data_IF_686888625038
#
_entry.id   IF_686888625038
#
_cell.length_a   1.000
_cell.length_b   1.000
_cell.length_c   1.000
_cell.angle_alpha   90.00
_cell.angle_beta   90.00
_cell.angle_gamma   90.00
#
_symmetry.space_group_name_H-M   'P 1'
#
loop_
_entity.id
_entity.type
_entity.pdbx_description
1 polymer ?
#
# COMPACT_ATOMS: atom_id res chain seq x y z
N UNK A 1 10.30 59.20 -36.25
CA UNK A 1 9.99 58.88 -34.87
C UNK A 1 8.97 58.70 -34.44
N UNK A 2 8.67 57.19 -34.52
CA UNK A 2 7.11 57.46 -34.00
C UNK A 2 6.70 57.44 -32.57
N UNK A 3 5.89 58.03 -32.28
CA UNK A 3 4.97 58.45 -30.41
C UNK A 3 4.42 57.03 -29.85
N UNK A 4 5.00 56.75 -29.39
CA UNK A 4 4.34 55.60 -28.86
C UNK A 4 3.31 55.99 -27.64
N UNK A 5 1.97 55.91 -27.83
CA UNK A 5 0.85 56.46 -26.48
C UNK A 5 1.08 55.06 -25.51
N UNK A 6 1.26 55.28 -24.61
CA UNK A 6 1.32 54.85 -23.21
C UNK A 6 -0.05 54.42 -23.08
N UNK A 7 -0.49 53.01 -22.74
CA UNK A 7 -1.53 52.08 -22.26
C UNK A 7 -1.35 52.45 -20.97
N UNK A 8 -2.74 53.38 -20.23
CA UNK A 8 -3.35 52.86 -19.47
C UNK A 8 -3.15 51.32 -18.27
N UNK A 9 -2.19 51.41 -17.01
CA UNK A 9 -2.32 50.42 -16.45
C UNK A 9 -3.64 49.84 -16.00
N UNK A 10 -4.19 49.17 -16.39
CA UNK A 10 -5.30 48.15 -15.67
C UNK A 10 -5.18 48.19 -14.31
N UNK A 11 -6.23 48.20 -13.83
CA UNK A 11 -6.30 48.84 -12.22
C UNK A 11 -5.33 47.44 -11.62
N UNK A 12 -5.14 47.67 -10.69
CA UNK A 12 -5.23 46.25 -9.46
C UNK A 12 -6.72 46.05 -8.88
N UNK A 13 -6.88 44.26 -9.71
CA UNK A 13 -8.10 43.86 -9.04
C UNK A 13 -7.53 43.55 -7.89
N UNK A 14 -8.62 44.21 -6.36
CA UNK A 14 -8.04 43.90 -5.28
C UNK A 14 -8.53 42.60 -5.56
N UNK A 15 -7.60 41.62 -4.77
CA UNK A 15 -7.57 39.96 -4.94
C UNK A 15 -8.52 39.79 -3.47
N UNK A 16 -9.73 39.93 -3.71
CA UNK A 16 -10.82 39.47 -2.78
C UNK A 16 -9.97 38.27 -1.85
N UNK A 17 -9.53 37.93 -0.91
CA UNK A 17 -8.91 37.07 -0.61
C UNK A 17 -10.25 36.08 -0.20
N UNK A 18 -10.06 34.59 -0.90
CA UNK A 18 -10.92 34.16 -0.93
C UNK A 18 -10.87 33.44 1.13
N UNK A 19 -11.97 33.55 1.22
CA UNK A 19 -12.45 33.28 3.02
C UNK A 19 -12.13 32.12 2.85
N UNK A 20 -11.28 31.51 3.74
CA UNK A 20 -10.80 30.40 4.15
C UNK A 20 -12.01 29.17 4.52
N UNK A 21 -11.74 28.59 3.87
CA UNK A 21 -13.49 27.57 4.54
C UNK A 21 -13.35 26.68 5.46
N UNK A 22 -14.23 27.17 6.64
CA UNK A 22 -14.40 26.83 8.14
C UNK A 22 -14.05 25.17 7.88
N UNK A 23 -13.21 24.36 8.99
CA UNK A 23 -13.15 23.02 9.22
C UNK A 23 -13.93 22.56 9.30
N UNK A 24 -15.23 22.77 9.78
CA UNK A 24 -16.85 21.74 9.45
C UNK A 24 -17.15 21.52 8.13
N UNK A 25 -16.70 23.22 7.37
CA UNK A 25 -17.16 22.30 5.81
C UNK A 25 -16.11 21.70 5.17
N UNK A 26 -14.83 21.74 5.54
CA UNK A 26 -13.90 20.99 5.12
C UNK A 26 -14.10 19.59 5.52
N UNK A 27 -14.30 19.13 6.66
CA UNK A 27 -14.70 18.20 7.06
C UNK A 27 -16.32 16.88 6.51
N UNK A 28 -16.93 17.98 6.15
CA UNK A 28 -18.34 17.67 5.50
C UNK A 28 -18.11 17.12 4.03
N UNK A 29 -17.00 17.75 3.34
CA UNK A 29 -16.82 17.80 1.92
C UNK A 29 -16.20 16.45 2.00
N UNK A 30 -14.82 16.04 2.50
CA UNK A 30 -14.58 15.16 2.73
C UNK A 30 -15.12 13.81 3.09
N UNK A 31 -16.03 14.06 4.02
CA UNK A 31 -16.82 13.13 4.33
C UNK A 31 -18.40 12.49 3.67
N UNK A 32 -18.46 13.41 2.69
CA UNK A 32 -19.80 12.93 1.70
C UNK A 32 -19.23 13.59 0.33
N UNK A 33 -17.92 13.33 0.04
CA UNK A 33 -17.35 12.74 -1.46
C UNK A 33 -17.85 14.29 -2.35
N UNK A 34 -18.70 15.21 -1.89
CA UNK A 34 -18.95 15.93 -3.04
C UNK A 34 -18.62 17.34 -2.36
N UNK A 35 -18.54 17.90 -3.95
CA UNK A 35 -17.27 18.96 -3.97
C UNK A 35 -15.81 18.90 -3.51
N UNK A 36 -15.52 17.94 -3.60
CA UNK A 36 -14.32 17.53 -3.20
C UNK A 36 -12.91 18.05 -4.41
N UNK A 37 -12.86 19.27 -4.35
CA UNK A 37 -11.71 19.77 -5.19
C UNK A 37 -10.02 20.89 -4.39
N UNK A 38 -9.29 21.37 -5.04
CA UNK A 38 -7.89 21.72 -4.51
C UNK A 38 -8.28 22.81 -3.71
N UNK A 39 -9.35 23.01 -3.01
CA UNK A 39 -9.87 24.31 -2.12
C UNK A 39 -9.47 23.40 -0.74
N UNK A 40 -10.18 22.29 -1.15
CA UNK A 40 -10.49 22.02 0.33
C UNK A 40 -9.51 21.09 0.78
N UNK A 41 -8.16 20.86 0.25
CA UNK A 41 -6.66 20.11 0.36
C UNK A 41 -6.03 21.62 1.16
N UNK A 42 -5.77 22.85 0.07
CA UNK A 42 -5.26 24.12 0.79
C UNK A 42 -6.02 24.49 1.99
N UNK A 43 -7.67 24.38 1.95
CA UNK A 43 -7.91 24.56 3.48
C UNK A 43 -7.50 23.72 4.37
N UNK A 44 -7.77 22.43 4.62
CA UNK A 44 -7.15 21.31 5.58
C UNK A 44 -5.71 21.64 5.95
N UNK A 45 -4.77 21.98 4.79
CA UNK A 45 -3.41 22.37 4.79
C UNK A 45 -3.01 23.59 5.91
N UNK A 46 -4.03 24.36 5.67
CA UNK A 46 -4.40 25.99 6.65
C UNK A 46 -4.71 25.40 8.12
N UNK A 47 -5.57 24.40 8.06
CA UNK A 47 -6.27 23.83 9.62
C UNK A 47 -4.97 23.38 10.13
N UNK A 48 -4.40 22.65 9.47
CA UNK A 48 -3.20 21.94 10.03
C UNK A 48 -2.20 22.59 10.36
N UNK A 49 -1.99 23.87 9.87
CA UNK A 49 -0.73 24.43 9.61
C UNK A 49 0.87 23.95 9.09
N UNK A 50 -0.02 22.98 8.04
CA UNK A 50 0.92 21.91 7.31
C UNK A 50 1.64 22.32 6.13
N UNK A 51 1.66 23.36 5.95
CA UNK A 51 2.85 23.99 4.27
C UNK A 51 3.50 22.95 4.00
N UNK A 52 4.33 23.70 4.97
CA UNK A 52 5.34 22.93 4.45
C UNK A 52 5.64 21.28 4.52
N UNK A 53 4.97 20.81 4.88
CA UNK A 53 4.70 19.21 5.24
C UNK A 53 4.45 18.60 3.69
N UNK A 54 2.93 19.71 3.53
CA UNK A 54 2.30 19.54 1.76
C UNK A 54 3.42 19.83 1.09
N UNK A 55 4.37 20.45 1.10
CA UNK A 55 5.44 20.39 0.23
C UNK A 55 6.22 19.22 0.08
N UNK A 56 6.63 19.13 1.27
CA UNK A 56 8.07 18.02 1.57
C UNK A 56 6.96 16.62 0.98
N UNK A 57 5.90 16.28 1.01
CA UNK A 57 4.95 15.09 0.39
C UNK A 57 4.85 15.43 -0.31
N UNK A 58 4.90 16.54 -1.45
CA UNK A 58 4.83 17.07 -2.69
C UNK A 58 2.95 16.92 -3.03
N UNK A 59 1.81 17.40 -2.31
CA UNK A 59 0.82 17.41 -2.62
C UNK A 59 0.29 18.47 -3.71
N UNK A 60 1.35 19.35 -3.87
CA UNK A 60 0.81 20.30 -5.19
C UNK A 60 1.64 20.37 -6.22
N UNK A 61 2.68 19.29 -6.51
CA UNK A 61 3.46 18.91 -7.71
C UNK A 61 2.43 18.76 -8.75
N UNK A 62 2.85 19.22 -9.70
CA UNK A 62 1.95 18.43 -11.15
C UNK A 62 2.37 17.22 -11.20
N UNK A 63 2.39 16.29 -12.31
CA UNK A 63 3.38 15.31 -12.81
C UNK A 63 4.59 15.03 -13.49
N UNK A 64 4.66 16.73 -13.65
CA UNK A 64 6.19 17.07 -14.45
C UNK A 64 7.12 17.45 -13.20
N UNK A 65 6.72 17.35 -12.21
CA UNK A 65 7.46 17.98 -10.80
C UNK A 65 8.66 17.10 -10.54
N UNK A 66 9.99 16.87 -10.22
CA UNK A 66 10.77 16.18 -9.49
C UNK A 66 10.20 15.59 -8.18
N UNK A 67 11.00 14.42 -7.92
CA UNK A 67 10.49 13.40 -6.82
C UNK A 67 10.98 14.17 -5.54
N UNK A 68 9.37 13.83 -4.59
CA UNK A 68 9.50 14.63 -3.31
C UNK A 68 10.64 14.21 -2.19
N UNK A 69 11.00 14.30 -1.57
CA UNK A 69 11.85 14.76 -0.33
C UNK A 69 11.11 13.65 0.83
N UNK A 70 9.76 13.33 0.70
CA UNK A 70 9.28 12.02 1.20
C UNK A 70 9.06 10.43 0.64
N UNK A 71 9.71 10.87 -1.27
CA UNK A 71 9.16 9.91 -1.89
C UNK A 71 7.67 9.66 -2.08
N UNK A 72 7.28 8.57 -1.50
CA UNK A 72 6.27 8.22 -0.90
C UNK A 72 5.67 8.25 0.14
N UNK A 73 6.39 8.20 0.98
CA UNK A 73 6.38 8.68 2.82
C UNK A 73 5.30 9.57 3.25
N UNK A 74 4.63 9.47 4.19
CA UNK A 74 4.13 10.72 5.41
C UNK A 74 5.32 11.49 5.45
N UNK A 75 6.08 11.42 5.70
CA UNK A 75 7.37 11.94 6.30
C UNK A 75 8.66 12.13 5.54
N UNK A 76 9.28 13.51 5.82
CA UNK A 76 10.36 13.61 4.40
C UNK A 76 12.24 13.43 5.33
N UNK A 77 12.88 13.48 4.68
CA UNK A 77 14.64 13.25 5.59
C UNK A 77 14.48 13.96 6.78
N UNK A 78 14.38 15.15 6.26
CA UNK A 78 14.80 15.99 7.06
C UNK A 78 13.73 16.64 8.65
N UNK A 79 13.43 15.61 9.48
CA UNK A 79 12.54 16.65 10.42
C UNK A 79 12.87 16.93 11.95
N UNK A 80 12.85 18.46 11.31
CA UNK A 80 12.98 19.53 12.75
C UNK A 80 11.58 19.23 13.44
N UNK A 81 12.26 18.66 14.54
CA UNK A 81 11.16 18.20 15.48
C UNK A 81 10.52 19.73 16.57
N UNK A 82 9.09 20.10 15.42
CA UNK A 82 8.64 21.16 16.61
C UNK A 82 6.83 20.20 16.89
N UNK A 83 6.88 20.60 18.63
CA UNK A 83 5.86 20.38 19.14
C UNK A 83 4.37 20.68 18.40
N UNK A 84 3.70 19.85 18.13
CA UNK A 84 2.74 19.91 17.22
C UNK A 84 1.24 20.15 18.34
N UNK A 85 0.67 21.60 18.59
CA UNK A 85 -0.87 21.46 19.25
C UNK A 85 -1.72 20.45 19.51
N UNK A 86 -1.97 19.90 20.62
CA UNK A 86 -2.95 19.18 20.72
C UNK A 86 -4.62 19.42 19.96
N UNK A 87 -4.35 20.89 19.50
CA UNK A 87 -5.83 20.80 18.39
C UNK A 87 -5.23 20.34 16.97
N UNK A 88 -4.28 20.75 16.50
CA UNK A 88 -3.81 20.39 14.94
C UNK A 88 -3.99 18.58 14.93
N UNK A 89 -3.54 18.44 16.59
CA UNK A 89 -3.51 16.25 16.31
C UNK A 89 -5.18 16.17 15.73
N UNK A 90 -5.72 17.30 17.11
CA UNK A 90 -7.23 16.75 16.44
C UNK A 90 -7.86 17.10 15.39
N UNK A 91 -7.56 17.70 14.59
CA UNK A 91 -7.95 17.91 13.57
C UNK A 91 -7.60 16.84 12.32
N UNK A 92 -6.24 16.60 12.29
CA UNK A 92 -5.66 15.58 11.54
C UNK A 92 -6.45 14.11 11.84
N UNK A 93 -6.79 14.01 12.83
CA UNK A 93 -7.73 12.19 13.39
C UNK A 93 -9.16 12.48 13.21
N UNK A 94 -9.62 13.87 13.22
CA UNK A 94 -10.93 13.95 12.41
C UNK A 94 -10.88 14.06 10.78
N UNK A 95 -9.82 14.41 10.16
CA UNK A 95 -9.93 14.25 8.51
C UNK A 95 -9.47 12.79 8.56
N UNK A 96 -8.35 12.27 8.63
CA UNK A 96 -8.35 10.79 8.54
C UNK A 96 -9.49 9.98 8.76
N UNK A 97 -10.40 10.20 9.75
CA UNK A 97 -11.61 9.61 10.10
C UNK A 97 -12.42 9.88 8.89
N UNK A 98 -12.82 10.79 8.27
CA UNK A 98 -13.58 11.20 7.29
C UNK A 98 -12.89 10.79 6.24
N UNK A 99 -12.10 10.47 5.95
CA UNK A 99 -11.64 9.93 4.45
C UNK A 99 -11.65 8.33 4.67
N UNK A 100 -11.76 7.66 6.31
CA UNK A 100 -11.91 6.63 6.18
C UNK A 100 -13.50 6.09 6.02
N UNK A 101 -14.11 7.00 6.82
CA UNK A 101 -15.55 6.87 6.72
C UNK A 101 -15.91 6.76 5.17
N UNK A 102 -15.61 7.94 4.10
CA UNK A 102 -16.16 8.28 3.05
C UNK A 102 -15.80 6.90 2.23
N UNK A 103 -14.44 6.55 2.22
CA UNK A 103 -14.09 5.12 1.64
C UNK A 103 -15.14 4.04 2.25
N UNK A 104 -15.61 3.80 3.77
CA UNK A 104 -16.65 2.80 3.67
C UNK A 104 -17.92 3.35 2.86
N UNK A 105 -18.58 4.36 3.02
CA UNK A 105 -19.61 4.93 2.26
C UNK A 105 -19.64 4.58 0.92
N UNK A 106 -18.52 4.74 0.23
CA UNK A 106 -18.30 4.17 -1.12
C UNK A 106 -18.55 2.73 -1.36
N UNK A 107 -18.08 2.00 -0.45
CA UNK A 107 -18.12 0.34 -0.36
C UNK A 107 -19.67 0.07 -0.49
N UNK A 108 -20.10 0.55 0.51
CA UNK A 108 -21.56 0.48 0.94
C UNK A 108 -22.73 1.00 0.00
N UNK A 109 -22.22 1.84 -1.04
CA UNK A 109 -22.62 2.30 -2.30
C UNK A 109 -23.14 1.29 -3.25
N UNK A 110 -24.00 1.39 -4.23
CA UNK A 110 -24.33 0.63 -5.32
C UNK A 110 -22.86 0.99 -6.35
N UNK A 111 -22.72 0.10 -7.43
CA UNK A 111 -21.68 0.51 -8.17
C UNK A 111 -21.63 1.33 -9.43
N UNK A 112 -20.49 2.37 -9.26
CA UNK A 112 -20.51 3.35 -9.63
C UNK A 112 -20.32 4.50 -8.91
N UNK A 113 -20.36 4.56 -7.79
CA UNK A 113 -20.90 5.79 -6.84
C UNK A 113 -19.02 7.14 -7.06
N UNK A 114 -18.45 6.59 -7.38
CA UNK A 114 -17.23 7.15 -7.82
C UNK A 114 -16.58 6.74 -9.09
N UNK A 115 -17.55 8.28 -9.50
CA UNK A 115 -17.52 8.23 -10.96
C UNK A 115 -16.03 8.80 -11.37
N UNK A 116 -15.71 9.96 -10.28
CA UNK A 116 -14.22 10.68 -10.53
C UNK A 116 -13.27 10.14 -10.04
N UNK A 117 -12.18 10.29 -10.89
CA UNK A 117 -10.46 9.67 -10.47
C UNK A 117 -10.12 10.93 -9.74
N UNK A 118 -10.00 12.42 -9.93
CA UNK A 118 -9.56 13.21 -9.34
C UNK A 118 -9.89 13.10 -8.13
N UNK A 119 -11.31 13.23 -7.78
CA UNK A 119 -12.06 12.77 -6.44
C UNK A 119 -11.18 12.19 -5.50
N UNK A 120 -10.81 10.44 -5.96
CA UNK A 120 -10.22 9.74 -5.36
C UNK A 120 -9.08 10.49 -4.69
N UNK A 121 -8.20 10.87 -5.75
CA UNK A 121 -6.70 11.78 -5.77
C UNK A 121 -6.52 12.43 -4.82
N UNK A 122 -8.04 13.67 -4.81
CA UNK A 122 -7.87 14.87 -3.43
C UNK A 122 -8.14 14.41 -2.33
N UNK A 123 -9.23 13.23 -2.08
CA UNK A 123 -9.60 12.90 -0.88
C UNK A 123 -8.43 11.64 -0.30
N UNK A 124 -7.68 11.15 -1.05
CA UNK A 124 -6.00 11.00 -0.51
C UNK A 124 -5.20 11.59 -0.59
N UNK A 125 -5.22 12.98 -1.11
CA UNK A 125 -4.13 13.88 -0.66
C UNK A 125 -4.53 14.49 0.92
N UNK A 126 -6.38 14.80 1.26
CA UNK A 126 -6.73 15.20 1.88
C UNK A 126 -5.77 14.02 3.65
N UNK A 127 -6.34 12.68 3.24
CA UNK A 127 -5.56 11.77 3.90
C UNK A 127 -3.88 11.68 4.17
N UNK A 128 -3.32 11.60 3.38
CA UNK A 128 -1.95 11.36 3.14
C UNK A 128 -1.22 13.32 4.25
N UNK A 129 -1.84 14.73 3.84
CA UNK A 129 -1.61 15.40 5.34
C UNK A 129 -2.18 14.81 6.66
N UNK A 130 -2.75 14.22 6.73
CA UNK A 130 -3.61 14.42 8.11
C UNK A 130 -2.46 13.44 8.63
N UNK A 131 -2.24 12.14 7.64
CA UNK A 131 -0.88 11.19 8.20
C UNK A 131 0.61 11.76 8.29
N UNK A 132 0.85 13.19 7.60
CA UNK A 132 1.91 13.81 7.72
C UNK A 132 1.55 14.54 8.88
N UNK A 133 0.66 14.95 9.39
CA UNK A 133 0.94 15.86 10.34
C UNK A 133 1.12 15.05 11.81
N UNK A 134 0.23 13.54 11.76
CA UNK A 134 0.56 12.87 12.56
C UNK A 134 1.41 11.72 12.72
N UNK A 135 2.27 11.94 11.91
CA UNK A 135 3.96 11.32 11.94
C UNK A 135 4.36 12.07 12.36
N UNK A 136 4.44 13.08 11.93
CA UNK A 136 5.27 14.39 13.10
C UNK A 136 4.71 14.84 14.18
N UNK A 137 3.96 14.55 14.43
CA UNK A 137 3.36 14.49 15.75
C UNK A 137 2.89 13.15 17.10
N UNK A 138 4.69 12.51 16.19
CA UNK A 138 4.89 11.28 17.26
C UNK A 138 3.76 10.30 17.20
N UNK A 139 2.57 10.10 16.58
CA UNK A 139 1.43 9.61 16.90
C UNK A 139 1.93 7.87 16.63
N UNK A 140 1.72 7.12 17.45
CA UNK A 140 2.10 5.70 17.56
C UNK A 140 2.10 4.93 16.19
N UNK A 141 2.97 4.47 15.85
CA UNK A 141 3.58 3.93 14.64
C UNK A 141 2.44 2.91 14.42
N UNK A 142 1.99 1.87 15.24
CA UNK A 142 1.08 0.97 15.62
C UNK A 142 -0.37 1.03 15.31
N UNK A 143 -0.77 2.30 15.78
CA UNK A 143 -2.17 3.47 15.43
C UNK A 143 -2.07 4.27 13.79
N UNK A 144 -0.98 4.57 13.55
CA UNK A 144 -0.82 5.02 12.47
C UNK A 144 -0.92 3.62 11.46
N UNK A 145 0.20 2.66 11.21
CA UNK A 145 -0.42 1.66 11.19
C UNK A 145 -1.43 0.97 10.40
N UNK A 146 -2.07 1.09 11.23
CA UNK A 146 -3.58 0.50 11.63
C UNK A 146 -4.21 1.21 10.33
N UNK A 147 -4.21 2.55 10.58
CA UNK A 147 -5.10 3.72 10.05
C UNK A 147 -4.72 3.33 8.35
N UNK A 148 -3.68 3.53 8.05
CA UNK A 148 -3.16 3.51 6.66
C UNK A 148 -3.51 1.76 6.19
N UNK A 149 -3.32 0.69 6.83
CA UNK A 149 -3.57 -0.38 6.46
C UNK A 149 -5.50 -0.26 6.10
N UNK A 150 -6.13 0.16 7.17
CA UNK A 150 -7.99 0.23 6.66
C UNK A 150 -8.14 0.95 5.58
N UNK A 151 -7.39 2.16 5.21
CA UNK A 151 -7.47 2.88 3.87
C UNK A 151 -6.80 1.87 2.75
N UNK A 152 -6.20 0.93 2.45
CA UNK A 152 -5.33 0.19 2.40
C UNK A 152 -6.34 -0.66 1.75
N UNK A 153 -7.16 -1.43 2.68
CA UNK A 153 -7.59 -2.49 2.46
C UNK A 153 -9.26 -1.79 1.99
N UNK A 154 -9.57 -1.18 2.15
CA UNK A 154 -10.63 -0.28 1.39
C UNK A 154 -10.83 0.26 0.12
N UNK A 155 -9.18 0.69 -0.13
CA UNK A 155 -9.17 1.06 -1.35
C UNK A 155 -8.89 -0.36 -2.64
N UNK A 156 -7.98 -1.69 -1.74
CA UNK A 156 -8.61 -2.77 -2.63
C UNK A 156 -9.99 -3.20 -3.05
N UNK A 157 -10.81 -3.18 -1.71
CA UNK A 157 -12.02 -3.85 -2.06
C UNK A 157 -12.81 -2.70 -3.28
N UNK A 158 -12.39 -1.66 -3.44
CA UNK A 158 -12.79 -0.82 -4.34
C UNK A 158 -11.81 -1.05 -5.88
N UNK A 159 -11.57 -1.86 -5.70
CA UNK A 159 -10.49 -2.37 -7.02
C UNK A 159 -9.26 -1.16 -7.63
N UNK A 160 -8.95 -0.28 -6.60
CA UNK A 160 -7.88 1.20 -6.60
C UNK A 160 -6.69 0.72 -6.07
N UNK A 161 -6.07 -0.07 -7.00
CA UNK A 161 -4.69 -0.86 -6.43
C UNK A 161 -3.95 -0.46 -6.76
N UNK A 162 -3.46 0.74 -7.75
CA UNK A 162 -2.58 1.30 -7.98
C UNK A 162 -2.60 2.31 -6.31
N UNK A 163 -3.55 3.21 -5.97
CA UNK A 163 -3.80 3.91 -5.46
C UNK A 163 -3.53 2.93 -4.23
N UNK A 164 -3.67 1.95 -3.40
CA UNK A 164 -3.69 1.01 -2.53
C UNK A 164 -2.11 0.54 -2.32
N UNK A 165 -1.59 0.44 -3.40
CA UNK A 165 -0.23 -0.03 -3.56
C UNK A 165 0.78 1.33 -3.16
N UNK A 166 0.67 2.54 -3.84
CA UNK A 166 0.76 3.36 -3.24
C UNK A 166 0.99 3.67 -1.76
N UNK A 167 -0.15 3.70 -1.21
CA UNK A 167 -0.54 4.10 0.50
C UNK A 167 0.23 3.24 1.41
N UNK A 168 0.45 1.89 0.80
CA UNK A 168 0.94 0.52 1.52
C UNK A 168 2.21 0.97 1.61
N UNK A 169 2.87 1.56 0.38
CA UNK A 169 4.59 2.03 0.10
C UNK A 169 5.07 3.18 1.96
N UNK A 170 3.83 4.20 2.14
CA UNK A 170 3.78 4.74 2.88
C UNK A 170 3.73 4.35 4.14
N UNK A 171 2.37 3.23 4.17
CA UNK A 171 2.72 2.30 5.89
C UNK A 171 3.88 1.61 6.27
N UNK A 172 4.71 1.23 5.12
CA UNK A 172 5.82 0.35 5.19
C UNK A 172 6.69 1.13 5.87
N UNK A 173 6.97 2.65 5.01
CA UNK A 173 7.71 3.24 5.60
C UNK A 173 7.53 3.56 7.08
N UNK A 174 6.42 3.99 7.37
CA UNK A 174 5.91 4.08 8.91
C UNK A 174 6.60 3.61 9.93
N UNK A 175 6.00 2.23 9.57
CA UNK A 175 6.08 1.01 10.41
C UNK A 175 7.35 0.23 10.87
N UNK A 176 8.32 0.94 9.09
CA UNK A 176 9.65 0.27 9.75
C UNK A 176 10.74 1.42 9.96
N UNK A 177 9.91 2.19 10.12
CA UNK A 177 10.81 3.80 10.40
C UNK A 177 11.73 3.76 9.81
N UNK A 178 11.98 3.80 8.13
CA UNK A 178 13.37 3.40 7.27
C UNK A 178 12.72 4.30 5.82
N UNK A 179 13.60 4.77 5.12
CA UNK A 179 13.10 5.72 3.80
C UNK A 179 12.70 4.53 2.96
N UNK A 180 11.70 4.89 2.49
CA UNK A 180 11.19 4.19 1.10
C UNK A 180 11.59 4.59 0.09
N UNK A 181 12.63 4.33 -0.40
CA UNK A 181 12.95 4.92 -1.98
C UNK A 181 12.42 6.56 -2.82
N UNK A 182 12.76 6.78 -3.64
CA UNK A 182 12.37 7.80 -4.25
C UNK A 182 10.77 7.35 -5.17
N UNK A 183 9.83 7.88 -5.43
CA UNK A 183 8.96 8.62 -6.18
C UNK A 183 7.80 9.96 -6.09
N UNK A 184 7.00 9.77 -6.33
CA UNK A 184 6.03 11.05 -6.46
C UNK A 184 4.60 10.02 -6.80
N UNK A 185 3.84 10.28 -6.09
CA UNK A 185 1.88 10.23 -5.37
C UNK A 185 1.34 10.20 -6.90
N UNK A 186 1.94 11.26 -7.17
CA UNK A 186 1.24 11.56 -9.04
C UNK A 186 1.63 10.61 -9.54
N UNK A 187 2.93 9.81 -9.77
CA UNK A 187 3.76 9.35 -10.89
C UNK A 187 4.35 8.57 -9.76
N UNK A 188 3.59 7.54 -9.52
CA UNK A 188 4.36 6.34 -8.10
C UNK A 188 5.06 5.38 -9.72
N UNK A 189 5.92 4.79 -9.12
CA UNK A 189 7.03 3.61 -9.15
C UNK A 189 6.34 2.45 -9.92
N UNK A 190 6.54 2.06 -10.74
CA UNK A 190 5.52 0.84 -11.34
C UNK A 190 4.97 -0.34 -10.62
N UNK A 191 4.47 -0.96 -10.25
CA UNK A 191 3.87 -2.19 -8.72
C UNK A 191 4.87 -2.74 -8.29
N UNK A 192 5.77 -3.40 -9.26
CA UNK A 192 6.51 -4.44 -8.99
C UNK A 192 7.57 -3.70 -8.29
N UNK A 193 8.11 -2.35 -8.85
CA UNK A 193 9.28 -1.39 -7.46
C UNK A 193 8.63 -1.17 -6.43
N UNK A 194 7.41 -0.67 -6.24
CA UNK A 194 6.60 -0.71 -5.20
C UNK A 194 6.49 -1.95 -4.44
N UNK A 195 6.36 -2.76 -4.76
CA UNK A 195 6.25 -4.04 -4.09
C UNK A 195 7.56 -4.68 -3.11
N UNK A 196 9.03 -4.32 -4.27
CA UNK A 196 10.24 -4.48 -3.65
C UNK A 196 10.28 -3.58 -2.80
N UNK A 197 9.90 -2.24 -2.65
CA UNK A 197 10.32 -0.90 -1.48
C UNK A 197 9.57 -1.84 -0.47
N UNK A 198 8.83 -2.74 -0.12
CA UNK A 198 7.78 -2.80 1.09
C UNK A 198 8.28 -4.29 0.96
N UNK A 199 8.91 -5.37 0.65
CA UNK A 199 9.30 -5.98 0.65
C UNK A 199 11.41 -5.96 1.26
N UNK A 200 11.74 -4.92 1.16
CA UNK A 200 13.05 -4.42 1.77
C UNK A 200 12.95 -3.67 2.80
N UNK A 201 11.73 -3.81 3.33
CA UNK A 201 11.59 -3.42 4.68
C UNK A 201 12.48 -4.49 6.08
N UNK A 202 13.73 -3.61 6.39
CA UNK A 202 14.24 -4.85 7.27
C UNK A 202 14.04 -5.41 8.45
N UNK A 203 14.19 -6.45 8.62
CA UNK A 203 13.77 -7.69 9.67
C UNK A 203 13.80 -6.85 10.87
N UNK A 204 12.97 -6.13 11.74
CA UNK A 204 13.49 -5.15 13.02
C UNK A 204 11.97 -4.68 13.83
N UNK A 205 11.86 -4.88 14.75
CA UNK A 205 10.95 -3.80 15.03
C UNK A 205 9.92 -4.05 16.80
N UNK A 206 9.67 -3.10 17.39
CA UNK A 206 9.14 -3.50 19.07
C UNK A 206 7.94 -4.70 18.47
N UNK A 207 7.42 -5.82 19.01
CA UNK A 207 6.34 -6.55 19.61
C UNK A 207 5.53 -7.24 18.77
N UNK A 208 4.32 -7.94 19.06
CA UNK A 208 3.66 -8.67 18.28
C UNK A 208 2.72 -7.76 17.34
N UNK A 209 2.50 -6.93 17.63
CA UNK A 209 1.40 -5.51 16.50
C UNK A 209 2.48 -5.53 15.44
N UNK A 210 4.07 -4.95 15.82
CA UNK A 210 4.86 -4.74 14.35
C UNK A 210 5.09 -6.06 13.70
N UNK A 211 4.72 -7.16 14.01
CA UNK A 211 5.32 -8.12 13.22
C UNK A 211 3.75 -8.35 12.56
N UNK A 212 2.92 -8.28 13.07
CA UNK A 212 1.49 -8.58 12.45
C UNK A 212 0.71 -7.37 11.21
N UNK A 213 1.62 -6.07 11.36
CA UNK A 213 1.28 -5.49 10.49
C UNK A 213 1.83 -5.59 9.54
N UNK A 214 3.04 -6.03 9.01
CA UNK A 214 4.41 -6.11 8.24
C UNK A 214 3.79 -7.61 7.34
N UNK A 215 3.28 -8.40 8.31
CA UNK A 215 2.46 -9.24 7.67
C UNK A 215 1.49 -9.53 6.04
N UNK A 216 0.97 -8.67 7.50
CA UNK A 216 -0.62 -7.68 6.53
C UNK A 216 -0.48 -6.92 5.51
N UNK A 217 0.32 -5.79 5.20
CA UNK A 217 1.34 -5.17 4.48
C UNK A 217 1.89 -6.10 3.28
N UNK A 218 2.67 -6.95 3.53
CA UNK A 218 3.16 -8.02 2.52
C UNK A 218 2.32 -8.35 1.98
N UNK A 219 1.15 -9.00 2.50
CA UNK A 219 -0.15 -10.06 2.04
C UNK A 219 -0.54 -8.79 0.80
N UNK A 220 -0.94 -7.95 1.43
CA UNK A 220 -2.04 -6.75 0.33
C UNK A 220 -1.27 -6.17 -0.44
N UNK A 221 0.18 -5.88 -0.54
CA UNK A 221 1.10 -5.53 -1.64
C UNK A 221 1.08 -6.81 -2.39
N UNK A 222 1.28 -7.93 -2.16
CA UNK A 222 1.29 -9.14 -3.19
C UNK A 222 -0.13 -8.70 -3.85
N UNK A 223 -1.15 -8.70 -3.40
CA UNK A 223 -2.28 -8.65 -3.88
C UNK A 223 -3.15 -7.44 -4.61
N UNK A 224 -2.20 -6.64 -3.96
CA UNK A 224 -2.83 -4.88 -5.19
C UNK A 224 -1.25 -5.20 -5.99
N UNK A 225 -0.44 -5.46 -5.96
CA UNK A 225 1.02 -5.73 -6.97
C UNK A 225 0.41 -6.53 -8.12
N UNK A 226 -0.11 -7.80 -7.95
CA UNK A 226 -0.17 -8.20 -8.88
C UNK A 226 -1.57 -8.55 -9.47
N UNK A 227 -2.44 -7.90 -9.20
CA UNK A 227 -3.83 -6.98 -9.53
C UNK A 227 -3.25 -6.14 -11.07
N UNK A 228 -2.67 -5.81 -10.88
CA UNK A 228 -1.72 -4.81 -12.18
C UNK A 228 -0.64 -5.45 -12.68
N UNK A 229 0.12 -6.56 -12.34
CA UNK A 229 1.17 -6.92 -12.65
C UNK A 229 0.94 -7.59 -14.43
N UNK A 230 2.00 -7.65 -14.88
CA UNK A 230 1.52 -8.63 -16.80
C UNK A 230 2.71 -9.44 -16.48
N UNK A 231 2.17 -10.84 -17.60
CA UNK A 231 3.48 -11.58 -17.61
C UNK A 231 4.63 -11.82 -17.71
N UNK A 232 5.00 -10.33 -18.40
CA UNK A 232 7.06 -9.94 -18.31
C UNK A 232 6.83 -9.50 -16.82
N UNK A 233 6.27 -9.40 -15.90
CA UNK A 233 6.56 -8.95 -14.89
C UNK A 233 7.11 -10.15 -13.77
N UNK A 234 6.79 -11.62 -14.42
CA UNK A 234 6.92 -12.58 -13.40
C UNK A 234 8.33 -12.80 -12.96
N UNK A 235 9.10 -13.15 -13.42
CA UNK A 235 10.14 -12.57 -12.79
C UNK A 235 11.48 -11.78 -12.25
N UNK A 236 10.68 -10.86 -12.56
CA UNK A 236 11.02 -9.89 -11.03
C UNK A 236 9.99 -10.03 -9.83
N UNK A 237 9.15 -10.57 -10.08
CA UNK A 237 7.90 -10.80 -8.70
C UNK A 237 8.73 -12.10 -8.50
N UNK A 238 9.29 -12.74 -8.87
CA UNK A 238 10.03 -14.22 -8.45
C UNK A 238 10.98 -13.75 -7.73
N UNK A 239 12.14 -12.53 -7.77
CA UNK A 239 13.16 -12.32 -7.52
C UNK A 239 13.03 -11.90 -5.96
N UNK A 240 11.55 -10.94 -6.73
CA UNK A 240 11.26 -9.96 -5.08
C UNK A 240 10.77 -10.98 -3.96
N UNK A 241 10.40 -11.59 -4.40
CA UNK A 241 9.25 -13.00 -3.42
C UNK A 241 10.72 -13.77 -2.73
N UNK A 242 11.81 -13.21 -3.10
CA UNK A 242 12.71 -14.31 -2.40
C UNK A 242 13.84 -13.50 -1.56
N UNK A 243 14.03 -12.34 -1.81
CA UNK A 243 13.99 -10.97 -0.70
C UNK A 243 15.10 -11.96 0.40
N UNK A 244 15.48 -11.63 0.97
CA UNK A 244 16.48 -12.00 2.38
C UNK A 244 15.50 -11.38 3.56
N UNK A 245 14.46 -10.50 3.70
CA UNK A 245 13.99 -10.57 3.79
C UNK A 245 12.61 -10.11 3.79
N UNK A 246 12.28 -10.87 2.74
CA UNK A 246 10.64 -10.76 1.98
C UNK A 246 9.76 -11.93 2.79
N UNK A 247 8.92 -12.60 2.35
CA UNK A 247 7.56 -13.04 2.74
C UNK A 247 8.17 -14.28 3.64
N UNK A 248 8.82 -14.78 3.04
CA UNK A 248 9.57 -16.25 3.67
C UNK A 248 10.05 -16.03 5.47
N UNK A 249 11.07 -14.83 5.07
CA UNK A 249 11.45 -14.88 6.49
C UNK A 249 11.05 -14.09 7.64
N UNK A 250 9.77 -13.18 6.68
CA UNK A 250 8.91 -12.68 8.23
C UNK A 250 8.15 -13.49 8.44
N UNK A 251 7.28 -14.42 7.46
CA UNK A 251 6.64 -15.58 7.92
C UNK A 251 7.43 -16.51 8.99
N UNK A 252 9.05 -17.02 9.14
CA UNK A 252 9.12 -17.91 9.55
C UNK A 252 9.16 -17.15 11.44
N UNK A 253 9.77 -15.73 11.16
CA UNK A 253 10.17 -14.85 12.51
C UNK A 253 8.96 -14.75 13.22
N UNK A 254 7.83 -14.76 12.37
CA UNK A 254 6.29 -14.88 13.30
C UNK A 254 6.20 -16.07 13.93
N UNK A 255 6.41 -17.27 13.08
CA UNK A 255 5.87 -18.43 13.90
C UNK A 255 6.76 -18.56 15.27
N UNK A 256 8.17 -18.33 14.96
CA UNK A 256 9.02 -18.30 15.85
C UNK A 256 8.63 -17.52 17.30
N UNK A 257 8.15 -16.46 17.30
CA UNK A 257 7.33 -15.68 18.01
C UNK A 257 6.09 -15.89 18.68
N UNK A 258 5.51 -17.33 18.17
CA UNK A 258 4.19 -17.52 18.61
C UNK A 258 2.86 -17.19 17.89
N UNK A 259 3.19 -16.41 16.45
CA UNK A 259 1.85 -15.50 15.99
C UNK A 259 1.49 -16.26 14.51
N UNK A 260 1.70 -18.36 15.08
CA UNK A 260 0.91 -19.15 13.78
C UNK A 260 0.15 -18.34 12.68
N UNK A 261 -1.32 -18.16 13.85
CA UNK A 261 -2.39 -17.98 12.90
C UNK A 261 -1.53 -15.98 11.71
N UNK A 262 -1.25 -15.36 12.55
CA UNK A 262 -1.16 -14.54 11.38
C UNK A 262 -0.16 -14.78 10.42
N UNK A 263 0.73 -15.63 10.54
CA UNK A 263 1.90 -16.13 9.42
C UNK A 263 1.01 -17.01 8.45
N UNK A 264 0.13 -17.98 9.05
CA UNK A 264 -0.26 -18.45 8.23
C UNK A 264 -1.63 -17.79 6.71
N UNK A 265 -2.00 -16.52 7.83
CA UNK A 265 -2.74 -15.82 6.98
C UNK A 265 -2.65 -15.14 5.87
N UNK A 266 -1.57 -14.59 5.70
CA UNK A 266 -0.57 -13.96 5.21
C UNK A 266 0.40 -15.02 4.07
N UNK A 267 0.16 -16.71 4.27
CA UNK A 267 0.67 -17.26 3.65
C UNK A 267 -0.43 -17.82 2.14
N UNK A 268 -1.12 -17.93 3.37
CA UNK A 268 -2.76 -18.34 2.39
C UNK A 268 -3.02 -16.78 1.38
N UNK A 269 -3.15 -15.68 1.73
CA UNK A 269 -3.59 -14.85 1.20
C UNK A 269 -2.63 -14.39 -0.15
N UNK A 270 -1.11 -14.37 0.47
CA UNK A 270 -0.21 -14.52 -0.82
C UNK A 270 -0.34 -15.58 -1.77
N UNK A 271 -0.56 -16.82 -1.57
CA UNK A 271 -0.32 -17.77 -2.56
C UNK A 271 -1.82 -17.72 -3.26
N UNK A 272 -2.90 -17.66 -2.66
CA UNK A 272 -3.75 -17.15 -3.51
C UNK A 272 -3.58 -15.90 -4.40
N UNK A 273 -3.34 -14.99 -4.35
CA UNK A 273 -3.01 -13.97 -4.91
C UNK A 273 -1.95 -14.34 -6.23
N UNK A 274 -0.98 -14.95 -6.04
CA UNK A 274 0.03 -15.55 -7.10
C UNK A 274 -0.50 -16.89 -7.80
N UNK A 275 -1.24 -17.50 -7.41
CA UNK A 275 -1.87 -18.51 -8.12
C UNK A 275 -3.20 -17.75 -9.01
N UNK A 276 -4.01 -17.03 -8.66
CA UNK A 276 -4.80 -16.49 -9.64
C UNK A 276 -4.31 -15.47 -10.54
N UNK A 277 -2.82 -14.45 -10.15
CA UNK A 277 -2.35 -14.02 -11.27
C UNK A 277 -1.28 -14.64 -12.44
N UNK A 278 -1.08 -15.63 -12.10
CA UNK A 278 -0.22 -16.64 -12.93
C UNK A 278 -1.24 -17.67 -14.05
N UNK A 279 -2.29 -18.06 -12.97
CA UNK A 279 -4.18 -18.40 -14.32
C UNK A 279 -4.00 -17.40 -15.03
N UNK A 280 -4.67 -16.36 -14.68
CA UNK A 280 -4.66 -14.76 -15.22
C UNK A 280 -3.84 -14.92 -16.84
N UNK A 281 -2.69 -14.62 -16.22
CA UNK A 281 -1.45 -14.29 -17.55
C UNK A 281 -1.34 -16.04 -18.23
N UNK A 282 -1.75 -16.73 -17.48
CA UNK A 282 -1.57 -18.09 -18.53
C UNK A 282 -0.15 -18.92 -18.40
N UNK A 283 0.76 -18.65 -17.49
CA UNK A 283 2.07 -18.48 -17.35
C UNK A 283 2.75 -19.57 -17.52
N UNK A 284 3.52 -20.61 -17.88
CA UNK A 284 3.69 -21.33 -17.89
C UNK A 284 5.38 -21.99 -17.89
N UNK A 285 6.47 -20.61 -17.97
CA UNK A 285 7.63 -20.70 -17.56
C UNK A 285 8.42 -20.86 -16.44
N UNK A 286 10.13 -21.05 -16.58
CA UNK A 286 10.72 -21.71 -15.20
C UNK A 286 10.34 -20.51 -13.48
N UNK A 287 10.39 -19.49 -14.27
CA UNK A 287 9.99 -18.45 -13.06
C UNK A 287 8.38 -18.56 -12.48
N UNK A 288 7.62 -18.63 -13.39
CA UNK A 288 6.15 -19.09 -13.19
C UNK A 288 6.22 -20.16 -11.94
N UNK A 289 6.91 -21.74 -12.70
CA UNK A 289 7.10 -22.64 -11.67
C UNK A 289 7.71 -22.29 -10.37
N UNK A 290 8.72 -21.52 -10.28
CA UNK A 290 9.75 -21.72 -9.03
C UNK A 290 8.56 -20.80 -8.18
N UNK A 291 7.99 -19.35 -8.71
CA UNK A 291 7.07 -18.70 -7.87
C UNK A 291 5.99 -19.42 -7.53
N UNK A 292 5.07 -20.42 -7.90
CA UNK A 292 4.51 -21.31 -7.75
C UNK A 292 4.81 -22.38 -6.44
N UNK A 293 5.85 -22.80 -6.44
CA UNK A 293 7.08 -23.62 -5.94
C UNK A 293 7.10 -23.10 -4.47
N UNK A 294 7.71 -22.09 -4.54
CA UNK A 294 8.28 -20.86 -3.15
C UNK A 294 6.52 -20.49 -1.93
N UNK A 295 5.82 -20.50 -2.67
CA UNK A 295 4.72 -19.95 -1.85
C UNK A 295 3.93 -21.04 -1.67
N UNK A 296 4.01 -22.36 -2.30
CA UNK A 296 3.36 -23.84 -2.02
C UNK A 296 4.60 -23.91 -0.57
N UNK A 297 5.76 -23.97 -0.41
CA UNK A 297 6.71 -24.43 0.80
C UNK A 297 6.19 -23.06 1.79
N UNK A 298 5.87 -21.80 1.54
CA UNK A 298 4.97 -21.36 2.76
C UNK A 298 4.33 -21.40 2.90
N UNK A 299 3.57 -22.47 2.44
CA UNK A 299 2.18 -22.93 2.50
C UNK A 299 1.80 -24.36 3.53
N UNK A 300 3.31 -25.02 3.55
CA UNK A 300 3.23 -26.02 3.96
C UNK A 300 3.29 -26.01 5.83
N UNK A 301 4.14 -24.89 6.38
CA UNK A 301 4.02 -24.81 7.69
C UNK A 301 2.39 -24.66 8.23
N UNK A 302 1.57 -24.38 7.75
CA UNK A 302 0.30 -23.83 8.51
C UNK A 302 -0.70 -25.02 8.80
N UNK A 303 -1.19 -24.70 10.14
CA UNK A 303 -1.33 -25.50 11.10
C UNK A 303 -2.85 -26.63 11.05
N UNK A 304 -3.44 -25.79 10.01
CA UNK A 304 -5.16 -26.14 9.53
C UNK A 304 -5.13 -26.33 8.09
N UNK A 305 -3.79 -26.11 7.37
CA UNK A 305 -3.80 -26.76 6.01
C UNK A 305 -4.89 -28.47 5.76
N UNK A 306 -5.60 -28.36 4.94
CA UNK A 306 -5.87 -30.06 3.85
C UNK A 306 -4.50 -30.17 3.40
N UNK A 307 -4.24 -31.64 3.81
CA UNK A 307 -3.24 -32.07 3.31
C UNK A 307 -3.09 -32.52 2.14
N UNK A 308 -4.67 -33.09 1.43
CA UNK A 308 -5.28 -34.01 0.47
C UNK A 308 -5.07 -32.65 -0.56
N UNK A 309 -5.94 -31.84 0.07
CA UNK A 309 -5.97 -30.54 -0.97
C UNK A 309 -4.79 -29.84 -1.30
N UNK A 310 -3.93 -29.47 -0.82
CA UNK A 310 -2.50 -28.98 -0.46
C UNK A 310 -2.08 -30.01 -1.52
N UNK A 311 -2.03 -31.46 -1.44
CA UNK A 311 -1.14 -32.76 -2.41
C UNK A 311 -1.82 -32.29 -3.70
N UNK A 312 -3.28 -32.35 -3.71
CA UNK A 312 -3.87 -32.04 -5.28
C UNK A 312 -3.24 -30.58 -5.79
N UNK A 313 -3.45 -29.67 -5.24
CA UNK A 313 -2.44 -28.85 -5.89
C UNK A 313 -0.94 -28.68 -6.00
N UNK A 314 -0.58 -29.60 -4.97
CA UNK A 314 1.58 -29.64 -5.78
C UNK A 314 0.87 -30.55 -6.86
N UNK A 315 0.51 -31.76 -6.88
CA UNK A 315 0.22 -32.85 -8.27
C UNK A 315 -0.47 -32.47 -9.29
N UNK A 316 -0.88 -31.55 -9.39
CA UNK A 316 -1.71 -30.70 -10.54
C UNK A 316 -0.99 -30.54 -11.48
N UNK A 317 0.31 -29.74 -10.95
CA UNK A 317 1.67 -28.92 -11.36
C UNK A 317 2.48 -29.68 -11.61
N UNK A 318 2.88 -31.03 -11.18
CA UNK A 318 4.21 -31.86 -10.87
C UNK A 318 3.92 -33.49 -12.37
N UNK A 319 2.47 -33.26 -12.77
CA UNK A 319 2.40 -34.15 -13.85
C UNK A 319 3.50 -34.15 -15.04
N UNK A 320 4.86 -33.66 -14.44
CA UNK A 320 5.98 -33.44 -15.95
C UNK A 320 6.96 -33.52 -14.84
N UNK A 321 7.25 -33.87 -13.53
CA UNK A 321 9.01 -33.42 -13.03
C UNK A 321 8.67 -35.45 -12.59
N UNK A 322 10.11 -35.67 -12.63
CA UNK A 322 10.02 -37.59 -12.29
C UNK A 322 10.22 -37.31 -10.92
N UNK A 323 10.78 -36.01 -9.48
CA UNK A 323 10.59 -36.63 -8.04
C UNK A 323 10.39 -35.05 -7.77
N UNK A 324 9.66 -34.93 -6.65
CA UNK A 324 9.50 -34.16 -5.82
C UNK A 324 9.22 -34.71 -4.39
N UNK A 325 9.70 -33.51 -3.60
CA UNK A 325 10.06 -33.85 -2.22
C UNK A 325 9.48 -32.55 -1.51
N UNK A 326 7.84 -32.82 -0.81
CA UNK A 326 8.04 -31.54 0.23
C UNK A 326 7.69 -31.70 1.30
N UNK A 327 8.43 -31.30 2.47
CA UNK A 327 7.93 -30.70 4.26
C UNK A 327 6.62 -30.52 4.65
N UNK A 328 6.43 -30.92 4.73
CA UNK A 328 4.74 -30.55 5.30
C UNK A 328 4.94 -31.40 6.88
N UNK A 329 4.00 -30.53 7.87
CA UNK A 329 3.95 -30.53 9.34
C UNK A 329 3.30 -32.23 9.27
N UNK A 330 3.40 -33.20 8.21
CA UNK A 330 2.62 -34.07 9.10
C UNK A 330 3.90 -35.21 8.18
N UNK A 331 5.46 -35.02 8.14
CA UNK A 331 6.29 -35.55 7.67
C UNK A 331 6.80 -35.71 5.98
N UNK A 332 7.90 -36.32 5.69
CA UNK A 332 7.89 -36.11 4.26
C UNK A 332 6.84 -36.93 3.55
N UNK A 333 5.98 -36.63 2.70
CA UNK A 333 5.57 -37.73 1.65
C UNK A 333 6.41 -37.35 -0.11
N UNK A 334 7.03 -38.20 -0.42
CA UNK A 334 8.00 -38.64 -1.56
C UNK A 334 6.83 -38.85 -2.91
N UNK A 335 7.04 -38.05 -3.62
CA UNK A 335 6.09 -38.85 -4.87
C UNK A 335 7.36 -39.32 -5.81
N UNK A 336 7.44 -40.85 -6.23
CA UNK A 336 8.28 -41.31 -7.37
C UNK A 336 7.21 -41.64 -8.02
N UNK A 337 7.08 -41.26 -9.51
CA UNK A 337 6.70 -41.56 -10.44
C UNK A 337 6.36 -42.77 -10.98
N UNK A 338 7.28 -43.56 -10.28
CA UNK A 338 7.57 -45.12 -10.43
C UNK A 338 6.66 -46.22 -10.17
N UNK A 339 5.48 -45.34 -9.22
CA UNK A 339 4.15 -46.23 -8.70
C UNK A 339 3.10 -45.92 -8.91
N UNK A 340 2.87 -44.61 -9.93
CA UNK A 340 1.37 -44.31 -10.21
C UNK A 340 1.73 -45.30 -11.83
N UNK A 341 2.53 -45.72 -12.55
CA UNK A 341 2.73 -46.45 -13.97
C UNK A 341 1.56 -48.03 -13.72
N UNK A 342 1.66 -48.25 -12.70
CA UNK A 342 1.03 -49.85 -12.43
C UNK A 342 -0.66 -49.62 -11.93
N UNK A 343 -1.38 -48.48 -12.52
CA UNK A 343 -2.95 -49.04 -12.59
C UNK A 343 -3.26 -47.82 -13.39
#
# INVERSE_FOLDING_TARGET
MRTAARRPVRGAAEGSKAKALPLDQVLQHIQRADGLDRAVVAALISHLHASDLARSISLYTSTNTKESEAGLAWAARDDNRYPIEAGIVRVAKQAANAVLTTLQSLLDAPQGALRDELALFILLDCFRVAMATLTKAQGSVEQLGAVGLSVARKLIALAKYSEALTELVAVAACVAGSDVGSGTVRTPPPPVVRMHTIFAVPMGGPGEAHVRSVLDIQALAVHAALAQAGERDIDAIHTIYRLEHGPGAWQAHARNIGLDSAADRAAYAMERAIFQHLSRCKASGPAAYMLRMDTLRHLAPVAQLDVDAYWDRVERRFATADHLVIYANGGPRMHDRRDTAAL
#
